data_IF_444282122128
#
_entry.id   IF_444282122128
#
_cell.length_a   1.000
_cell.length_b   1.000
_cell.length_c   1.000
_cell.angle_alpha   90.00
_cell.angle_beta   90.00
_cell.angle_gamma   90.00
#
_symmetry.space_group_name_H-M   'P 1'
#
loop_
_entity.id
_entity.type
_entity.pdbx_description
1 polymer ?
#
# COMPACT_ATOMS: atom_id res chain seq x y z
N UNK A 1 -8.05 -34.99 2.19
CA UNK A 1 -6.57 -35.29 2.29
C UNK A 1 -6.42 -33.22 1.85
N UNK A 2 -4.82 -33.51 2.43
CA UNK A 2 -4.59 -31.79 2.64
C UNK A 2 -3.57 -31.90 1.17
N UNK A 3 -4.25 -30.71 0.55
CA UNK A 3 -3.71 -31.19 -0.49
C UNK A 3 -2.18 -30.55 -0.39
N UNK A 4 -1.44 -31.09 -0.97
CA UNK A 4 0.24 -30.41 -0.71
C UNK A 4 0.16 -29.44 -2.07
N UNK A 5 0.55 -27.82 -1.08
CA UNK A 5 0.49 -27.19 -2.20
C UNK A 5 1.94 -27.06 -3.04
N UNK A 6 2.09 -26.85 -4.20
CA UNK A 6 3.45 -27.11 -5.10
C UNK A 6 4.42 -26.00 -3.89
N UNK A 7 5.87 -26.21 -4.28
CA UNK A 7 6.89 -26.02 -3.74
C UNK A 7 7.34 -24.41 -4.39
N UNK A 8 7.52 -24.60 -5.75
CA UNK A 8 7.78 -23.86 -6.71
C UNK A 8 6.59 -23.19 -7.16
N UNK A 9 7.42 -21.42 -6.41
CA UNK A 9 6.63 -20.31 -6.95
C UNK A 9 7.39 -19.48 -8.26
N UNK A 10 6.94 -19.74 -9.07
CA UNK A 10 7.45 -18.90 -10.42
C UNK A 10 7.15 -17.39 -10.12
N UNK A 11 7.79 -16.54 -11.10
CA UNK A 11 7.53 -15.36 -10.77
C UNK A 11 7.02 -14.79 -12.04
N UNK A 12 5.52 -14.58 -11.72
CA UNK A 12 4.32 -14.33 -12.92
C UNK A 12 4.77 -12.72 -13.77
N UNK A 13 4.73 -12.98 -14.86
CA UNK A 13 4.86 -11.34 -15.29
C UNK A 13 4.16 -11.57 -16.84
N UNK A 14 3.42 -10.10 -16.64
CA UNK A 14 2.70 -10.02 -18.32
C UNK A 14 3.29 -9.46 -19.23
N UNK A 15 3.78 -7.77 -18.44
CA UNK A 15 4.29 -6.90 -19.72
C UNK A 15 5.79 -7.26 -19.91
N UNK A 16 6.96 -8.12 -18.82
CA UNK A 16 8.08 -8.52 -19.12
C UNK A 16 8.78 -7.40 -18.93
N UNK A 17 10.08 -7.17 -19.51
CA UNK A 17 10.40 -6.00 -19.46
C UNK A 17 9.81 -4.72 -20.15
N UNK A 18 8.50 -4.72 -20.66
CA UNK A 18 7.86 -3.68 -21.65
C UNK A 18 8.38 -3.88 -23.00
N UNK A 19 9.44 -4.79 -23.63
CA UNK A 19 10.01 -4.40 -25.08
C UNK A 19 9.05 -5.61 -25.62
N UNK A 20 8.39 -6.74 -25.50
CA UNK A 20 7.40 -7.39 -26.27
C UNK A 20 6.09 -7.28 -25.92
N UNK A 21 5.33 -7.14 -26.40
CA UNK A 21 3.93 -7.22 -26.41
C UNK A 21 3.55 -8.94 -26.25
N UNK A 22 3.09 -9.31 -25.18
CA UNK A 22 2.33 -10.46 -24.85
C UNK A 22 1.01 -10.65 -25.58
N UNK A 23 1.25 -12.15 -26.38
CA UNK A 23 -0.20 -12.25 -27.20
C UNK A 23 -1.16 -13.21 -26.13
N UNK A 24 -2.01 -12.07 -25.80
CA UNK A 24 -2.96 -12.44 -25.02
C UNK A 24 -4.16 -11.01 -24.22
N UNK A 25 -4.80 -11.16 -24.17
CA UNK A 25 -6.12 -9.95 -23.33
C UNK A 25 -6.29 -10.30 -22.04
N UNK A 26 -6.08 -9.37 -20.87
CA UNK A 26 -5.83 -9.69 -19.36
C UNK A 26 -7.11 -9.67 -19.17
N UNK A 27 -7.39 -10.77 -18.58
CA UNK A 27 -8.98 -10.99 -17.86
C UNK A 27 -9.40 -10.11 -16.87
N UNK A 28 -10.49 -9.65 -17.84
CA UNK A 28 -11.49 -8.58 -16.69
C UNK A 28 -10.42 -7.32 -16.92
N UNK A 29 -10.12 -6.76 -18.10
CA UNK A 29 -9.35 -5.59 -18.11
C UNK A 29 -9.37 -5.36 -19.48
N UNK A 30 -10.24 -4.08 -19.77
CA UNK A 30 -10.30 -3.74 -20.81
C UNK A 30 -9.34 -2.37 -21.02
N UNK A 31 -9.38 -1.65 -22.51
CA UNK A 31 -8.64 -0.40 -22.92
C UNK A 31 -9.10 0.42 -21.45
N UNK A 32 -10.61 0.48 -21.39
CA UNK A 32 -10.44 1.86 -20.33
C UNK A 32 -10.24 1.40 -18.94
N UNK A 33 -9.85 0.10 -18.68
CA UNK A 33 -9.48 -0.65 -17.00
C UNK A 33 -7.47 -0.07 -17.34
N UNK A 34 -7.06 -0.23 -18.62
CA UNK A 34 -5.24 -0.43 -18.44
C UNK A 34 -5.34 1.26 -18.17
N UNK A 35 -6.26 1.97 -18.92
CA UNK A 35 -5.79 3.77 -18.81
C UNK A 35 -5.91 3.88 -17.62
N UNK A 36 -7.30 3.46 -16.78
CA UNK A 36 -7.38 3.69 -15.41
C UNK A 36 -6.17 3.55 -14.52
N UNK A 37 -5.86 2.42 -14.85
CA UNK A 37 -4.05 1.46 -14.04
C UNK A 37 -3.60 2.63 -14.35
N UNK A 38 -3.12 3.18 -15.25
CA UNK A 38 -2.15 4.55 -15.74
C UNK A 38 -2.09 5.47 -14.80
N UNK A 39 -3.53 6.00 -14.94
CA UNK A 39 -4.18 7.51 -13.99
C UNK A 39 -3.31 7.08 -12.71
N UNK A 40 -4.01 6.24 -12.06
CA UNK A 40 -3.75 5.92 -10.92
C UNK A 40 -1.85 5.56 -10.29
N UNK A 41 -1.52 5.06 -11.43
CA UNK A 41 0.09 4.79 -11.28
C UNK A 41 0.69 6.76 -11.22
N UNK A 42 0.48 7.17 -12.47
CA UNK A 42 0.67 8.46 -12.33
C UNK A 42 0.10 9.47 -11.21
N UNK A 43 -1.05 9.11 -10.44
CA UNK A 43 -1.79 9.96 -9.46
C UNK A 43 -0.72 9.57 -8.24
N UNK A 44 -0.24 8.33 -8.05
CA UNK A 44 0.34 7.74 -7.08
C UNK A 44 2.28 8.30 -7.10
N UNK A 45 2.37 8.07 -8.19
CA UNK A 45 4.08 8.63 -8.75
C UNK A 45 4.08 10.26 -7.92
N UNK A 46 2.74 10.91 -8.80
CA UNK A 46 2.84 12.44 -8.14
C UNK A 46 2.88 13.08 -7.03
N UNK A 47 1.64 12.10 -6.23
CA UNK A 47 1.70 11.97 -4.70
C UNK A 47 2.77 11.93 -4.10
N UNK A 48 3.76 10.52 -4.52
CA UNK A 48 5.38 10.33 -3.84
C UNK A 48 6.75 11.23 -4.24
N UNK A 49 5.94 12.18 -5.27
CA UNK A 49 7.31 12.63 -5.98
C UNK A 49 7.11 14.57 -4.86
N UNK A 50 5.79 14.91 -4.84
CA UNK A 50 5.22 16.18 -4.23
C UNK A 50 5.46 15.73 -2.79
N UNK A 51 5.23 14.91 -1.85
CA UNK A 51 5.33 14.59 -0.61
C UNK A 51 6.82 14.67 -0.50
N UNK A 52 7.97 14.48 -0.89
CA UNK A 52 9.35 14.68 -0.83
C UNK A 52 9.23 15.89 -0.80
N UNK A 53 9.07 16.59 -1.54
CA UNK A 53 9.42 17.97 -1.82
C UNK A 53 8.96 19.07 -0.60
N UNK A 54 7.50 18.20 -0.18
CA UNK A 54 6.82 19.36 0.94
C UNK A 54 7.96 18.47 2.52
N UNK A 55 7.95 17.29 2.44
CA UNK A 55 8.96 16.83 3.75
C UNK A 55 10.38 17.70 3.34
N UNK A 56 11.12 17.92 2.24
CA UNK A 56 12.41 18.96 2.03
C UNK A 56 12.00 20.31 2.45
N UNK A 57 11.18 20.80 2.21
CA UNK A 57 10.30 22.16 3.10
C UNK A 57 9.99 22.29 4.23
N UNK A 58 9.84 21.31 4.88
CA UNK A 58 10.36 21.43 6.41
C UNK A 58 8.67 21.44 6.89
N UNK A 59 7.56 20.99 6.20
CA UNK A 59 5.97 20.94 6.01
C UNK A 59 4.90 19.58 6.49
N UNK A 60 6.10 18.71 6.49
CA UNK A 60 5.79 17.48 7.19
C UNK A 60 7.28 16.91 8.07
N UNK A 61 6.72 15.75 9.23
CA UNK A 61 7.93 15.72 9.90
C UNK A 61 8.63 14.45 9.36
N UNK A 62 8.41 13.41 8.39
CA UNK A 62 8.90 12.27 8.20
C UNK A 62 7.73 11.65 6.74
N UNK A 63 8.51 11.08 5.89
CA UNK A 63 7.33 10.98 4.82
C UNK A 63 8.52 9.75 4.34
N UNK A 64 7.61 8.31 3.94
CA UNK A 64 7.76 6.97 3.70
C UNK A 64 8.03 6.66 2.33
N UNK A 65 9.05 7.27 1.43
CA UNK A 65 9.07 6.85 -0.31
C UNK A 65 9.05 5.47 -0.34
N UNK A 66 7.67 5.70 -1.41
CA UNK A 66 7.59 4.04 -2.00
C UNK A 66 7.16 4.28 -3.79
N UNK A 67 8.46 5.20 -4.51
CA UNK A 67 9.01 5.33 -5.65
C UNK A 67 9.09 4.18 -6.01
N UNK A 68 8.50 3.56 -7.28
CA UNK A 68 8.71 2.29 -7.78
C UNK A 68 7.85 0.73 -7.34
N UNK A 69 6.39 1.33 -6.62
CA UNK A 69 6.03 0.82 -5.79
C UNK A 69 4.51 0.76 -6.29
N UNK A 70 4.05 1.52 -7.26
CA UNK A 70 3.16 2.44 -7.78
C UNK A 70 1.94 1.35 -8.65
N UNK A 71 2.73 0.25 -9.39
CA UNK A 71 2.30 -0.91 -9.79
C UNK A 71 1.29 -2.47 -9.01
N UNK A 72 2.56 -2.08 -7.61
CA UNK A 72 1.46 -2.91 -6.59
C UNK A 72 0.43 -2.22 -6.19
N UNK A 73 0.40 -1.03 -5.77
CA UNK A 73 -0.34 -0.52 -4.83
C UNK A 73 -1.76 0.05 -6.36
N UNK A 74 -1.85 0.41 -7.47
CA UNK A 74 -2.55 0.59 -8.39
C UNK A 74 -3.13 -0.73 -9.11
N UNK A 75 -2.51 -1.93 -9.51
CA UNK A 75 -2.83 -2.96 -9.78
C UNK A 75 -3.72 -3.62 -9.05
N UNK A 76 -3.52 -3.93 -7.47
CA UNK A 76 -4.38 -4.51 -6.32
C UNK A 76 -5.06 -3.73 -6.34
N UNK A 77 -5.24 -2.32 -5.52
CA UNK A 77 -6.70 -2.10 -5.36
C UNK A 77 -7.42 -1.96 -6.74
N UNK A 78 -7.72 -1.72 -7.72
CA UNK A 78 -7.83 -2.04 -8.73
C UNK A 78 -8.54 -3.48 -8.84
N UNK A 79 -8.36 -4.12 -8.54
CA UNK A 79 -8.88 -5.42 -8.42
C UNK A 79 -9.87 -6.03 -7.30
N UNK A 80 -10.11 -5.01 -6.60
CA UNK A 80 -10.86 -5.07 -5.56
C UNK A 80 -12.59 -4.79 -5.56
N UNK A 81 -13.38 -4.78 -5.60
CA UNK A 81 -14.55 -4.05 -5.61
C UNK A 81 -14.50 -2.93 -4.63
N UNK A 82 -16.10 -2.09 -4.60
CA UNK A 82 -15.89 -0.86 -3.59
C UNK A 82 -16.08 -1.19 -2.34
N UNK A 83 -17.23 -2.47 -2.24
CA UNK A 83 -17.21 -2.98 -0.72
C UNK A 83 -15.94 -3.60 -0.03
N UNK A 84 -14.86 -4.04 -0.77
CA UNK A 84 -13.90 -4.70 0.02
C UNK A 84 -13.12 -3.63 0.78
N UNK A 85 -12.11 -3.87 1.73
CA UNK A 85 -11.28 -3.72 2.68
C UNK A 85 -10.04 -3.21 2.39
N UNK A 86 -9.45 -2.10 2.46
CA UNK A 86 -8.07 -2.12 2.56
C UNK A 86 -7.69 -1.88 3.39
N UNK A 87 -6.65 -2.47 4.46
CA UNK A 87 -5.66 -2.09 5.41
C UNK A 87 -4.20 -1.85 5.22
N UNK A 88 -3.87 -0.32 4.86
CA UNK A 88 -2.65 -0.13 4.60
C UNK A 88 -1.53 -0.08 5.46
N UNK A 89 -0.41 -0.36 4.98
CA UNK A 89 1.02 0.24 6.31
C UNK A 89 1.48 1.62 5.51
N UNK A 90 2.31 1.91 6.40
CA UNK A 90 2.49 3.20 6.39
C UNK A 90 2.78 3.51 4.87
N UNK A 91 3.77 2.88 4.07
CA UNK A 91 4.20 2.54 2.78
C UNK A 91 3.28 2.35 1.74
N UNK A 92 1.89 2.52 1.86
CA UNK A 92 0.96 2.24 0.73
C UNK A 92 -0.69 3.25 1.65
N UNK A 93 0.10 4.60 2.19
CA UNK A 93 -0.75 5.64 2.91
C UNK A 93 -1.52 6.33 1.99
N UNK A 94 -0.71 6.29 0.44
CA UNK A 94 -1.34 6.90 -0.75
C UNK A 94 -2.67 6.25 -1.11
N UNK A 95 -2.29 4.70 -1.19
CA UNK A 95 -3.58 3.87 -1.63
C UNK A 95 -5.28 4.65 -1.56
N UNK A 96 -5.53 5.30 0.07
CA UNK A 96 -6.45 6.03 -0.46
C UNK A 96 -7.21 6.63 -1.15
N UNK A 97 -6.12 7.30 -1.77
CA UNK A 97 -6.33 8.75 -2.62
C UNK A 97 -7.36 7.87 -4.35
N UNK A 98 -7.00 6.15 -4.50
CA UNK A 98 -7.86 5.14 -5.19
C UNK A 98 -9.18 5.44 -4.61
N UNK A 99 -9.68 5.32 -3.58
CA UNK A 99 -10.83 5.24 -2.89
C UNK A 99 -11.84 6.45 -2.47
N UNK A 100 -11.13 7.54 -3.35
CA UNK A 100 -11.67 9.07 -3.03
C UNK A 100 -10.75 9.81 -1.87
N UNK A 101 -10.05 9.12 -0.51
CA UNK A 101 -9.67 10.03 0.19
C UNK A 101 -8.87 11.11 -0.42
N UNK A 102 -9.54 12.46 0.05
CA UNK A 102 -8.52 13.80 -0.35
C UNK A 102 -7.38 13.90 -0.09
N UNK A 103 -6.68 14.04 -1.19
CA UNK A 103 -5.11 14.02 -0.70
C UNK A 103 -4.28 15.02 0.24
N UNK A 104 -5.06 15.87 0.48
CA UNK A 104 -4.61 16.93 1.80
C UNK A 104 -5.24 16.30 3.15
N UNK A 105 -6.36 15.21 3.20
CA UNK A 105 -6.22 14.63 4.33
C UNK A 105 -5.26 13.32 4.66
N UNK A 106 -4.53 12.67 3.67
CA UNK A 106 -3.65 12.15 3.79
C UNK A 106 -2.25 12.81 4.10
N UNK A 107 -1.97 14.15 3.54
CA UNK A 107 -0.96 14.97 3.95
C UNK A 107 -0.81 15.36 5.32
N UNK A 108 -2.56 15.47 5.84
CA UNK A 108 -2.72 16.49 7.17
C UNK A 108 -2.01 14.99 8.25
N UNK A 109 -2.24 13.64 7.53
CA UNK A 109 -1.77 12.61 8.48
C UNK A 109 -0.33 12.59 8.76
N UNK A 110 0.32 12.70 7.47
CA UNK A 110 2.32 12.79 7.63
C UNK A 110 2.43 14.52 8.50
N UNK A 111 1.53 15.25 8.37
CA UNK A 111 1.54 16.56 9.29
C UNK A 111 1.69 16.38 10.89
N UNK A 112 0.72 14.91 11.53
CA UNK A 112 0.28 14.53 12.42
C UNK A 112 -0.72 15.37 13.18
N UNK A 113 -1.37 16.02 12.20
CA UNK A 113 -2.39 16.73 11.95
C UNK A 113 -4.13 16.27 12.35
N UNK A 114 -4.70 16.31 13.21
CA UNK A 114 -6.38 15.43 13.40
C UNK A 114 -7.17 15.86 12.02
N UNK A 115 -6.90 16.57 11.09
CA UNK A 115 -7.62 16.28 9.88
C UNK A 115 -7.41 15.43 8.97
N UNK A 116 -6.02 14.77 9.46
CA UNK A 116 -5.73 13.63 8.57
C UNK A 116 -6.36 12.17 8.87
N UNK A 117 -7.48 12.09 9.80
CA UNK A 117 -8.24 10.95 10.35
C UNK A 117 -9.60 10.86 9.07
N UNK A 118 -9.43 9.85 8.57
CA UNK A 118 -10.78 9.61 8.01
C UNK A 118 -12.32 8.98 8.87
N UNK A 119 -13.01 8.56 7.95
CA UNK A 119 -13.90 7.18 8.84
C UNK A 119 -13.72 6.40 7.71
N UNK A 120 -13.32 5.32 8.49
CA UNK A 120 -12.37 3.99 7.61
C UNK A 120 -13.85 3.20 7.22
N UNK A 121 -15.03 3.31 7.60
CA UNK A 121 -16.31 3.01 6.74
C UNK A 121 -16.88 3.54 5.90
N UNK A 122 -16.50 4.94 6.13
CA UNK A 122 -16.91 5.43 4.04
C UNK A 122 -15.95 5.56 2.88
N UNK A 123 -14.80 4.81 3.25
CA UNK A 123 -13.72 4.76 2.19
C UNK A 123 -13.32 3.00 2.33
N UNK A 124 -13.73 2.37 3.04
CA UNK A 124 -13.06 1.12 3.28
C UNK A 124 -11.76 1.12 3.27
N UNK A 125 -10.96 1.85 3.63
CA UNK A 125 -9.66 2.21 4.06
C UNK A 125 -9.21 2.11 5.88
N UNK A 126 -8.84 1.47 6.05
CA UNK A 126 -8.38 1.44 7.53
C UNK A 126 -7.27 2.37 7.49
N UNK A 127 -7.01 2.82 9.01
CA UNK A 127 -6.26 4.01 9.41
C UNK A 127 -4.83 3.11 8.74
N UNK A 128 -3.65 4.22 8.56
CA UNK A 128 -2.56 3.21 8.54
C UNK A 128 -1.89 3.17 9.42
N UNK A 129 -1.76 1.93 9.20
CA UNK A 129 -0.27 1.46 10.25
C UNK A 129 1.11 1.42 10.40
N UNK A 130 1.18 1.87 11.36
CA UNK A 130 2.55 2.25 11.21
C UNK A 130 3.46 1.33 12.34
N UNK A 131 2.96 0.54 13.33
CA UNK A 131 3.51 -0.59 13.94
C UNK A 131 3.78 -2.08 12.83
N UNK A 132 4.65 -2.49 12.79
CA UNK A 132 4.67 -3.39 11.77
C UNK A 132 3.91 -4.63 11.89
N UNK A 133 3.48 -5.48 11.00
CA UNK A 133 2.23 -6.35 10.94
C UNK A 133 1.23 -5.92 11.46
N UNK A 134 1.01 -5.14 12.60
CA UNK A 134 -0.02 -4.90 13.32
C UNK A 134 -1.60 -5.32 12.96
N UNK A 135 -1.84 -4.63 11.59
CA UNK A 135 -2.88 -4.37 11.25
C UNK A 135 -3.70 -5.84 10.37
N UNK A 136 -2.69 -6.59 10.28
CA UNK A 136 -3.00 -8.09 9.23
C UNK A 136 -4.00 -8.82 10.02
N UNK A 137 -3.28 -9.18 11.31
CA UNK A 137 -4.74 -9.81 12.82
C UNK A 137 -6.19 -8.61 12.62
N UNK A 138 -6.04 -7.40 11.76
CA UNK A 138 -6.98 -6.56 12.31
C UNK A 138 -8.00 -6.93 10.69
N UNK A 139 -7.69 -6.79 9.44
CA UNK A 139 -8.09 -7.30 8.30
C UNK A 139 -8.36 -8.50 8.16
N UNK A 140 -8.03 -9.77 9.62
CA UNK A 140 -8.15 -10.81 9.39
C UNK A 140 -9.51 -10.97 9.93
N UNK A 141 -9.47 -10.54 10.98
CA UNK A 141 -10.40 -10.49 12.06
C UNK A 141 -12.00 -9.56 11.13
N UNK A 142 -12.00 -8.57 10.67
CA UNK A 142 -12.77 -7.73 9.81
C UNK A 142 -13.82 -8.67 8.95
N UNK A 143 -12.30 -9.35 8.04
CA UNK A 143 -12.93 -10.43 7.11
C UNK A 143 -13.66 -11.18 7.43
N UNK A 144 -13.34 -12.10 8.48
CA UNK A 144 -14.17 -13.40 9.15
C UNK A 144 -15.06 -12.53 9.48
N UNK A 145 -15.32 -11.44 10.67
CA UNK A 145 -16.63 -10.90 11.05
C UNK A 145 -17.67 -10.75 10.03
N UNK A 146 -17.24 -9.89 9.09
CA UNK A 146 -17.95 -9.82 7.60
C UNK A 146 -18.62 -10.95 6.92
N UNK A 147 -17.55 -12.02 6.96
CA UNK A 147 -18.12 -13.39 6.30
C UNK A 147 -19.29 -13.92 7.38
N UNK A 148 -18.85 -14.00 8.74
CA UNK A 148 -19.82 -14.64 9.79
C UNK A 148 -21.29 -13.94 9.59
N UNK A 149 -21.60 -12.42 8.91
CA UNK A 149 -22.73 -11.92 8.93
C UNK A 149 -23.38 -12.10 7.34
N UNK A 150 -22.52 -13.16 6.73
CA UNK A 150 -22.96 -13.37 5.20
C UNK A 150 -22.63 -12.12 4.35
N UNK A 151 -21.99 -11.72 4.73
CA UNK A 151 -21.33 -10.51 3.46
C UNK A 151 -20.31 -11.20 2.92
N UNK A 152 -19.76 -10.75 1.60
CA UNK A 152 -19.32 -11.03 0.42
C UNK A 152 -18.22 -10.66 0.29
N UNK A 153 -17.40 -9.51 1.28
CA UNK A 153 -16.94 -8.71 1.31
C UNK A 153 -15.62 -9.57 1.95
N UNK A 154 -14.29 -8.81 0.83
CA UNK A 154 -12.57 -9.47 0.84
C UNK A 154 -11.69 -8.06 1.52
N UNK A 155 -10.73 -8.54 2.65
CA UNK A 155 -10.20 -7.49 2.63
C UNK A 155 -8.80 -7.94 2.45
N UNK A 156 -7.97 -6.79 2.15
CA UNK A 156 -6.18 -7.02 1.66
C UNK A 156 -5.48 -6.45 2.53
N UNK A 157 -4.33 -6.54 3.15
CA UNK A 157 -3.66 -6.26 3.83
C UNK A 157 -1.89 -6.04 3.37
N UNK A 158 -1.43 -4.79 3.12
CA UNK A 158 -0.38 -4.56 2.99
C UNK A 158 0.46 -4.69 3.55
N UNK A 159 1.72 -5.13 3.79
CA UNK A 159 3.07 -5.22 4.74
C UNK A 159 4.33 -5.74 3.89
N UNK A 160 5.38 -4.86 4.13
CA UNK A 160 6.42 -5.20 3.61
C UNK A 160 7.26 -6.44 4.08
N UNK A 161 8.15 -6.92 3.61
CA UNK A 161 9.23 -8.57 3.64
C UNK A 161 9.64 -8.94 4.43
N UNK A 162 9.97 -7.20 5.77
CA UNK A 162 10.10 -7.39 7.44
C UNK A 162 9.27 -7.67 8.09
N UNK A 163 8.12 -7.33 7.78
CA UNK A 163 6.50 -7.75 8.63
C UNK A 163 6.80 -9.24 8.57
N UNK A 164 7.29 -9.62 7.93
CA UNK A 164 6.73 -11.43 7.76
C UNK A 164 8.06 -12.23 8.82
N UNK A 165 8.70 -11.71 9.64
CA UNK A 165 9.58 -11.95 10.96
C UNK A 165 8.59 -11.59 12.18
N UNK A 166 7.35 -10.73 12.20
CA UNK A 166 6.67 -10.08 13.05
C UNK A 166 5.73 -10.92 13.82
N UNK A 167 5.40 -11.55 14.90
CA UNK A 167 4.55 -12.36 15.50
C UNK A 167 3.08 -11.99 15.13
N UNK A 168 2.47 -11.09 15.16
CA UNK A 168 1.22 -10.61 14.49
C UNK A 168 1.22 -10.87 12.96
N UNK A 169 1.71 -11.15 12.22
CA UNK A 169 2.00 -11.63 11.12
C UNK A 169 1.53 -13.05 10.88
N UNK A 170 2.66 -13.93 11.48
CA UNK A 170 2.35 -15.51 11.84
C UNK A 170 1.03 -15.43 12.18
N UNK A 171 0.70 -15.22 13.51
CA UNK A 171 -0.27 -15.01 14.15
C UNK A 171 -1.59 -14.80 13.34
N UNK A 172 -1.78 -13.88 12.22
CA UNK A 172 -3.25 -12.97 11.96
C UNK A 172 -2.82 -14.24 10.61
N UNK A 173 -1.73 -14.83 9.89
CA UNK A 173 -1.61 -15.55 8.79
C UNK A 173 -2.27 -17.18 8.85
N UNK A 174 -1.72 -17.77 10.34
CA UNK A 174 -2.22 -18.36 10.67
C UNK A 174 -3.73 -18.71 11.44
N UNK A 175 -4.77 -17.61 11.92
CA UNK A 175 -6.23 -17.14 12.06
C UNK A 175 -6.88 -17.37 10.77
N UNK A 176 -6.23 -16.76 9.49
CA UNK A 176 -6.48 -16.58 8.16
C UNK A 176 -7.38 -17.82 7.67
N UNK A 177 -5.76 -18.63 7.41
CA UNK A 177 -6.20 -20.25 7.01
C UNK A 177 -6.99 -20.76 7.98
N UNK A 178 -7.11 -20.53 9.42
CA UNK A 178 -7.76 -21.80 10.35
C UNK A 178 -9.39 -21.24 10.11
N UNK A 179 -9.90 -20.34 9.98
CA UNK A 179 -10.85 -19.73 9.95
C UNK A 179 -11.42 -19.37 8.35
N UNK A 180 -10.50 -19.66 7.81
CA UNK A 180 -10.73 -19.27 6.07
C UNK A 180 -11.19 -18.24 6.21
N UNK A 181 -11.00 -17.00 6.35
CA UNK A 181 -11.28 -16.00 6.09
C UNK A 181 -10.87 -15.38 4.59
N UNK A 182 -12.09 -14.35 4.09
CA UNK A 182 -11.68 -13.71 2.97
C UNK A 182 -10.59 -12.48 2.82
N UNK A 183 -9.49 -13.20 3.15
CA UNK A 183 -8.47 -12.19 2.90
C UNK A 183 -7.13 -12.43 2.10
N UNK A 184 -6.55 -10.96 1.71
CA UNK A 184 -5.60 -11.48 0.51
C UNK A 184 -4.51 -10.52 1.41
N UNK A 185 -3.62 -11.64 1.92
CA UNK A 185 -2.09 -10.93 2.34
C UNK A 185 -1.20 -10.80 1.33
N UNK A 186 -1.16 -9.64 1.15
CA UNK A 186 -0.11 -8.87 0.13
C UNK A 186 1.26 -8.24 0.82
N UNK A 187 2.01 -8.82 0.21
CA UNK A 187 3.65 -8.73 0.67
C UNK A 187 4.45 -8.14 -0.19
N UNK A 188 4.72 -6.46 -0.06
CA UNK A 188 5.50 -5.93 -0.84
C UNK A 188 7.00 -6.28 -0.55
N UNK A 189 7.79 -7.34 -1.09
CA UNK A 189 8.84 -7.34 -1.14
C UNK A 189 9.73 -6.97 -1.66
N UNK A 190 9.95 -5.50 -1.25
CA UNK A 190 10.87 -5.21 -1.86
C UNK A 190 12.57 -5.17 -1.38
N UNK A 191 12.88 -6.13 -1.05
CA UNK A 191 14.45 -6.29 -0.54
C UNK A 191 14.96 -5.87 0.86
N UNK A 192 14.28 -5.02 1.39
CA UNK A 192 14.66 -4.06 2.65
C UNK A 192 13.65 -4.49 4.01
N UNK A 193 13.88 -4.70 4.84
CA UNK A 193 13.66 -4.29 6.09
C UNK A 193 14.34 -3.05 6.77
N UNK A 194 14.52 -1.61 6.23
CA UNK A 194 14.77 -0.58 6.62
C UNK A 194 16.00 -0.63 6.03
N UNK A 195 17.36 -1.40 6.84
CA UNK A 195 18.51 -1.43 6.26
C UNK A 195 19.21 -2.76 6.29
N UNK A 196 18.16 -3.91 6.78
CA UNK A 196 18.45 -5.12 6.79
C UNK A 196 17.87 -5.46 5.14
N UNK A 197 18.76 -6.26 4.43
CA UNK A 197 18.27 -6.91 3.34
C UNK A 197 17.77 -8.42 3.63
N UNK A 198 17.36 -9.13 2.74
CA UNK A 198 15.37 -9.99 2.72
C UNK A 198 16.65 -11.02 2.71
N UNK A 199 17.92 -11.16 2.84
CA UNK A 199 19.30 -12.60 3.62
C UNK A 199 18.95 -12.83 4.66
N UNK A 200 19.41 -11.84 5.54
CA UNK A 200 19.50 -11.52 6.86
C UNK A 200 18.24 -12.01 7.77
N UNK A 201 16.81 -11.60 6.54
CA UNK A 201 15.56 -11.51 7.68
C UNK A 201 14.88 -13.12 7.50
N UNK A 202 15.66 -13.34 6.80
CA UNK A 202 14.92 -15.55 6.52
C UNK A 202 16.06 -16.15 5.89
N UNK A 203 15.57 -17.34 6.24
CA UNK A 203 16.52 -18.52 5.30
C UNK A 203 15.33 -19.40 4.55
N UNK A 204 13.99 -18.56 4.02
CA UNK A 204 13.38 -19.64 3.49
C UNK A 204 13.90 -19.06 1.74
N UNK A 205 13.58 -19.73 1.01
CA UNK A 205 14.01 -19.31 -0.68
C UNK A 205 13.89 -18.11 -0.86
N UNK A 206 11.90 -17.89 -0.98
CA UNK A 206 11.30 -16.34 -1.03
C UNK A 206 10.58 -16.79 -0.04
N UNK A 207 9.40 -15.15 0.33
CA UNK A 207 8.62 -15.45 1.00
C UNK A 207 7.35 -15.93 0.94
N UNK A 208 7.05 -16.41 -0.33
CA UNK A 208 5.45 -17.15 -0.68
C UNK A 208 5.53 -18.68 -0.08
N UNK A 209 6.79 -19.05 0.13
CA UNK A 209 7.42 -20.23 0.94
C UNK A 209 6.88 -20.23 2.43
N UNK A 210 6.88 -19.26 3.01
CA UNK A 210 6.38 -19.16 4.48
C UNK A 210 4.81 -19.31 4.55
N UNK A 211 4.06 -19.12 3.31
CA UNK A 211 2.62 -19.34 3.49
C UNK A 211 2.07 -20.63 3.21
N UNK A 212 2.96 -21.38 2.52
CA UNK A 212 2.60 -22.94 2.73
C UNK A 212 2.63 -23.50 4.38
N UNK A 213 3.46 -23.35 5.00
CA UNK A 213 3.63 -23.67 6.49
C UNK A 213 1.93 -23.56 7.17
N UNK A 214 1.07 -22.43 6.53
CA UNK A 214 -0.02 -22.12 7.11
C UNK A 214 -0.98 -23.11 6.60
N UNK A 215 -1.04 -23.58 4.95
CA UNK A 215 -1.76 -24.12 4.17
C UNK A 215 -2.42 -23.25 3.80
N UNK A 216 -1.79 -22.10 3.44
CA UNK A 216 -2.41 -20.64 2.46
C UNK A 216 -1.50 -20.70 1.10
N UNK A 217 -2.13 -20.84 0.34
CA UNK A 217 -1.92 -20.73 -1.51
C UNK A 217 -0.91 -19.54 -1.19
N UNK A 218 -0.05 -19.73 -1.98
CA UNK A 218 0.64 -18.45 -2.43
C UNK A 218 1.07 -17.95 -3.93
N UNK A 219 1.20 -16.87 -4.22
CA UNK A 219 1.37 -16.17 -5.83
C UNK A 219 2.57 -15.68 -5.65
N UNK A 220 3.39 -15.29 -6.53
CA UNK A 220 4.53 -14.88 -6.81
C UNK A 220 4.60 -13.94 -7.54
N UNK A 221 4.57 -12.63 -7.83
CA UNK A 221 4.69 -11.36 -9.07
C UNK A 221 5.53 -10.76 -9.22
N UNK A 222 6.07 -10.15 -9.85
CA UNK A 222 7.03 -9.17 -10.38
C UNK A 222 5.92 -8.08 -9.90
N UNK A 223 6.24 -7.23 -8.79
CA UNK A 223 5.79 -6.29 -8.44
C UNK A 223 5.85 -4.43 -9.07
N UNK A 224 6.87 -5.12 -9.98
CA UNK A 224 6.85 -3.75 -11.61
C UNK A 224 5.90 -3.88 -12.53
N UNK A 225 5.36 -5.24 -12.51
CA UNK A 225 4.25 -5.21 -13.26
C UNK A 225 2.88 -5.24 -13.09
N UNK A 226 2.52 -3.90 -13.42
CA UNK A 226 0.84 -3.64 -12.70
C UNK A 226 -0.01 -4.30 -13.26
N UNK A 227 0.00 -4.92 -14.25
CA UNK A 227 -0.81 -6.36 -15.11
C UNK A 227 -0.62 -7.73 -14.38
N UNK A 228 0.46 -8.17 -14.10
CA UNK A 228 0.64 -9.17 -13.63
C UNK A 228 -0.08 -9.05 -11.67
N UNK A 229 0.43 -8.02 -11.36
CA UNK A 229 -0.43 -7.46 -10.11
C UNK A 229 -2.08 -7.72 -9.55
N UNK A 230 -2.44 -6.93 -11.19
CA UNK A 230 -3.69 -6.95 -11.02
C UNK A 230 -4.22 -8.58 -11.07
N UNK A 231 -4.20 -9.09 -11.98
CA UNK A 231 -3.91 -10.51 -12.47
C UNK A 231 -4.25 -11.08 -11.07
N UNK A 232 -2.88 -11.51 -10.42
CA UNK A 232 -2.79 -12.40 -9.04
C UNK A 232 -3.95 -11.91 -8.11
N UNK A 233 -3.84 -10.67 -7.98
CA UNK A 233 -4.66 -9.79 -6.83
C UNK A 233 -6.31 -10.39 -6.70
N UNK A 234 -6.82 -10.11 -8.48
CA UNK A 234 -8.10 -10.71 -9.53
C UNK A 234 -8.52 -12.20 -9.08
N UNK A 235 -7.21 -13.26 -9.22
CA UNK A 235 -7.27 -14.44 -8.51
C UNK A 235 -7.76 -14.68 -7.02
N UNK A 236 -6.80 -13.93 -6.15
CA UNK A 236 -6.97 -14.08 -4.61
C UNK A 236 -8.37 -13.65 -4.28
N UNK A 237 -8.23 -12.18 -4.80
CA UNK A 237 -10.05 -12.04 -4.44
C UNK A 237 -11.30 -13.06 -4.67
N UNK A 238 -10.94 -13.15 -6.12
CA UNK A 238 -12.13 -14.25 -6.55
C UNK A 238 -12.32 -15.82 -5.23
N UNK A 239 -10.96 -15.85 -5.16
CA UNK A 239 -10.99 -17.29 -4.52
C UNK A 239 -11.27 -17.11 -3.15
N UNK A 240 -11.06 -15.80 -2.55
CA UNK A 240 -11.64 -15.15 -0.94
C UNK A 240 -13.43 -15.14 -0.77
N UNK A 241 -13.64 -14.25 -2.08
CA UNK A 241 -15.31 -14.22 -2.28
C UNK A 241 -15.49 -15.71 -2.58
N UNK A 242 -15.53 -16.60 -2.77
CA UNK A 242 -15.74 -17.84 -3.26
C UNK A 242 -15.85 -18.56 -2.27
N UNK A 243 -14.93 -18.66 -0.83
CA UNK A 243 -14.82 -18.91 0.60
C UNK A 243 -13.76 -19.85 0.13
N UNK A 244 -12.68 -19.51 -0.92
CA UNK A 244 -11.75 -20.23 -0.46
C UNK A 244 -11.01 -20.02 0.64
N UNK A 245 -10.75 -19.01 0.70
CA UNK A 245 -10.03 -19.11 2.26
C UNK A 245 -8.97 -17.84 1.88
N UNK A 246 -7.77 -17.51 2.53
CA UNK A 246 -6.73 -16.40 2.07
C UNK A 246 -5.59 -17.10 1.11
N UNK A 247 -5.32 -16.23 0.38
CA UNK A 247 -4.13 -16.48 -0.89
C UNK A 247 -2.94 -14.99 -0.24
N UNK A 248 -1.46 -15.64 -0.21
CA UNK A 248 -0.53 -14.92 0.09
C UNK A 248 -0.22 -14.59 -1.04
N UNK A 249 -0.10 -13.25 -1.89
CA UNK A 249 1.01 -12.74 -2.93
C UNK A 249 2.04 -12.16 -2.26
N UNK A 250 3.26 -12.38 -2.80
CA UNK A 250 4.52 -11.81 -2.93
C UNK A 250 4.47 -11.01 -3.93
N UNK A 251 4.04 -10.17 -4.25
CA UNK A 251 5.13 -8.94 -4.93
C UNK A 251 6.50 -8.32 -4.76
N UNK A 252 7.03 -8.76 -5.62
CA UNK A 252 9.04 -8.64 -5.82
C UNK A 252 8.98 -7.42 -6.41
N UNK A 253 10.04 -6.83 -5.64
CA UNK A 253 10.43 -5.25 -6.78
C UNK A 253 11.95 -5.20 -5.57
N UNK A 254 12.50 -3.88 -6.18
CA UNK A 254 13.67 -3.60 -5.38
C UNK A 254 13.46 -2.16 -4.75
N UNK A 255 13.16 -1.80 -3.41
CA UNK A 255 13.61 -0.38 -3.36
C UNK A 255 14.74 0.40 -3.33
N UNK A 256 14.86 1.22 -4.75
CA UNK A 256 15.57 2.16 -5.10
C UNK A 256 15.72 3.46 -4.24
N UNK A 257 14.89 3.66 -3.56
CA UNK A 257 14.82 5.05 -2.92
C UNK A 257 15.12 4.74 -0.91
N UNK A 258 15.77 5.72 -0.24
CA UNK A 258 15.52 5.38 1.19
C UNK A 258 14.26 4.78 1.43
N UNK A 259 14.48 4.42 2.93
CA UNK A 259 13.76 3.93 3.40
C UNK A 259 12.21 5.48 3.84
N UNK A 260 12.65 6.22 4.46
CA UNK A 260 12.46 7.61 4.76
C UNK A 260 12.76 8.56 4.24
N UNK A 261 12.51 10.05 4.51
CA UNK A 261 13.29 10.91 3.95
C UNK A 261 14.42 11.34 4.87
N UNK A 262 14.64 11.17 5.95
CA UNK A 262 15.25 10.80 7.40
C UNK A 262 16.20 10.03 7.22
N UNK A 263 16.49 9.02 6.01
CA UNK A 263 17.22 7.94 5.91
C UNK A 263 18.15 7.93 5.04
N UNK A 264 19.72 7.98 5.13
CA UNK A 264 20.66 7.69 4.29
C UNK A 264 21.02 6.31 3.70
N UNK A 265 20.95 6.04 2.75
CA UNK A 265 20.78 4.67 1.88
C UNK A 265 22.01 4.23 1.27
N UNK A 266 22.96 5.45 1.32
CA UNK A 266 24.38 5.42 0.64
C UNK A 266 25.35 4.25 1.40
N UNK A 267 24.88 3.83 2.67
CA UNK A 267 25.48 2.93 3.47
C UNK A 267 25.14 1.49 3.21
N UNK A 268 23.99 1.62 2.41
CA UNK A 268 24.15 0.32 2.49
C UNK A 268 23.50 -0.59 1.18
N UNK A 269 22.65 0.51 0.31
CA UNK A 269 22.31 0.34 -0.95
C UNK A 269 23.48 -0.03 -1.95
N UNK A 270 23.05 -1.04 -3.40
CA UNK A 270 24.08 -1.40 -4.25
C UNK A 270 23.26 -0.21 -5.16
N UNK A 271 24.42 1.25 -5.45
CA UNK A 271 23.94 2.51 -6.17
C UNK A 271 24.02 1.47 -7.82
N UNK A 272 24.74 0.44 -8.39
CA UNK A 272 24.42 0.37 -9.95
C UNK A 272 23.13 -0.32 -10.03
N UNK A 273 22.61 -1.06 -8.77
CA UNK A 273 21.27 -2.03 -8.95
C UNK A 273 20.33 -0.71 -8.95
N UNK A 274 20.84 0.22 -8.07
CA UNK A 274 19.40 1.34 -8.01
C UNK A 274 19.72 2.04 -9.74
N UNK A 275 20.44 2.34 -10.49
CA UNK A 275 20.64 2.87 -11.53
C UNK A 275 20.13 1.85 -12.59
N UNK A 276 20.09 0.56 -12.31
CA UNK A 276 19.08 -0.45 -13.37
C UNK A 276 17.54 -0.32 -13.20
N UNK A 277 17.55 0.08 -11.50
CA UNK A 277 16.09 0.04 -11.54
C UNK A 277 15.01 0.53 -11.70
N UNK A 278 16.16 2.01 -11.83
CA UNK A 278 15.18 3.46 -12.50
C UNK A 278 15.44 3.70 -13.74
N UNK A 279 15.83 2.27 -14.66
CA UNK A 279 15.60 2.32 -16.17
C UNK A 279 14.87 1.84 -16.52
N UNK A 280 14.52 1.01 -15.91
CA UNK A 280 13.10 -0.10 -16.05
C UNK A 280 12.03 0.24 -14.84
N UNK A 281 11.91 1.19 -14.33
CA UNK A 281 10.91 1.78 -13.47
C UNK A 281 9.41 1.64 -13.84
N UNK A 282 8.12 1.20 -12.75
CA UNK A 282 7.28 0.42 -13.25
C UNK A 282 6.47 1.31 -14.42
N UNK A 283 6.24 2.98 -13.89
CA UNK A 283 5.37 3.92 -14.48
C UNK A 283 5.43 3.81 -16.24
N UNK A 284 7.24 3.98 -16.15
CA UNK A 284 8.01 4.26 -17.75
C UNK A 284 7.97 2.81 -18.25
N UNK A 285 8.08 1.85 -17.33
CA UNK A 285 7.65 0.27 -18.26
C UNK A 285 6.02 0.12 -18.75
N UNK A 286 5.06 0.80 -18.21
CA UNK A 286 3.59 0.41 -18.16
C UNK A 286 3.53 1.86 -19.21
N UNK A 287 3.79 2.69 -19.54
CA UNK A 287 3.82 3.50 -20.26
C UNK A 287 4.34 3.22 -21.54
N UNK A 288 5.08 2.56 -21.95
CA UNK A 288 6.07 1.99 -23.76
C UNK A 288 5.19 1.23 -23.73
N UNK A 289 4.39 -0.11 -22.63
CA UNK A 289 3.66 -1.01 -23.23
C UNK A 289 2.67 -0.72 -23.69
N UNK A 290 2.01 0.34 -23.01
CA UNK A 290 0.55 0.99 -23.85
C UNK A 290 0.65 1.94 -25.01
N UNK A 291 1.85 2.79 -25.23
CA UNK A 291 2.21 3.21 -26.18
C UNK A 291 2.72 2.37 -27.50
N UNK A 292 2.85 0.69 -27.27
CA UNK A 292 2.97 0.17 -28.20
C UNK A 292 1.78 -0.60 -28.70
N UNK A 293 0.58 -0.52 -27.88
CA UNK A 293 -0.73 -1.25 -27.87
C UNK A 293 -1.77 0.20 -28.87
N UNK A 294 -0.62 1.04 -29.00
CA UNK A 294 -1.16 2.39 -29.72
C UNK A 294 -2.68 2.83 -28.53
N UNK A 295 -2.64 2.86 -27.10
CA UNK A 295 -3.86 2.97 -26.29
C UNK A 295 -3.25 4.25 -25.42
N UNK A 296 -1.97 4.47 -25.23
CA UNK A 296 -1.27 5.81 -24.84
C UNK A 296 -0.45 6.65 -26.02
N UNK A 297 -1.14 7.99 -26.03
CA UNK A 297 -0.24 9.28 -26.99
C UNK A 297 0.46 10.09 -25.28
N UNK A 298 1.76 10.39 -25.99
CA UNK A 298 2.57 11.26 -25.43
C UNK A 298 1.45 12.18 -24.83
N UNK A 299 0.51 13.09 -25.57
CA UNK A 299 -0.03 13.63 -24.99
C UNK A 299 -1.02 13.38 -24.35
N UNK A 300 -1.88 12.38 -24.53
CA UNK A 300 -2.66 11.81 -23.12
C UNK A 300 -1.83 11.66 -21.29
N UNK A 301 -0.31 11.09 -22.13
CA UNK A 301 0.03 10.94 -20.84
C UNK A 301 0.56 12.21 -20.22
N UNK A 302 0.33 13.18 -20.75
CA UNK A 302 1.14 14.62 -20.02
C UNK A 302 0.02 15.07 -19.39
N UNK A 303 -0.94 15.13 -20.37
CA UNK A 303 -3.04 15.49 -19.33
C UNK A 303 -2.90 14.90 -18.33
N UNK A 304 -2.59 13.74 -17.90
CA UNK A 304 -2.87 12.67 -17.11
C UNK A 304 -1.83 13.26 -15.74
N UNK A 305 -0.48 13.71 -16.07
CA UNK A 305 0.02 14.17 -15.21
C UNK A 305 -0.14 15.39 -14.96
N UNK A 306 -0.28 16.33 -15.55
CA UNK A 306 -0.64 17.62 -15.14
C UNK A 306 -2.33 17.39 -14.76
N UNK A 307 -3.26 16.87 -14.50
CA UNK A 307 -4.14 16.46 -13.61
C UNK A 307 -4.00 16.05 -12.82
N UNK A 308 -2.70 15.22 -12.05
CA UNK A 308 -2.40 14.94 -10.86
C UNK A 308 -1.48 15.84 -10.18
N UNK A 309 -0.98 16.52 -10.80
CA UNK A 309 -0.34 17.90 -10.35
C UNK A 309 -1.26 18.75 -9.55
N UNK A 310 -2.14 19.44 -10.49
CA UNK A 310 -3.00 20.14 -10.23
C UNK A 310 -3.91 19.74 -9.05
N UNK A 311 -4.05 18.32 -8.87
CA UNK A 311 -4.78 17.71 -7.62
C UNK A 311 -4.15 18.00 -6.32
N UNK A 312 -2.54 17.56 -6.45
CA UNK A 312 -1.79 17.42 -5.45
C UNK A 312 -1.65 18.76 -5.40
N UNK A 313 -1.53 20.25 -6.45
CA UNK A 313 -1.56 21.13 -5.51
C UNK A 313 -2.79 21.68 -4.82
N UNK A 314 -3.88 21.51 -5.46
CA UNK A 314 -5.17 21.52 -4.34
C UNK A 314 -4.61 21.28 -3.03
N UNK A 315 -4.77 19.38 -3.10
CA UNK A 315 -4.43 18.59 -2.10
C UNK A 315 -3.43 19.77 -0.61
N UNK A 316 -2.06 20.25 -0.88
CA UNK A 316 -0.98 20.50 -0.49
C UNK A 316 -1.66 22.50 -0.12
N UNK A 317 -2.57 23.14 -0.59
CA UNK A 317 -3.01 24.26 -0.29
C UNK A 317 -4.39 24.13 0.87
N UNK A 318 -5.13 23.42 0.11
CA UNK A 318 -6.51 22.47 1.53
C UNK A 318 -5.32 22.11 2.72
N UNK A 319 -4.52 21.19 2.66
CA UNK A 319 -3.98 20.98 4.00
C UNK A 319 -3.19 21.54 5.08
N UNK A 320 -2.73 23.00 4.15
CA UNK A 320 -2.28 24.11 4.62
C UNK A 320 -3.28 24.75 5.40
N UNK A 321 -4.22 25.34 4.69
CA UNK A 321 -5.45 25.96 4.94
C UNK A 321 -5.91 25.93 6.32
N UNK A 322 -5.42 24.83 6.90
CA UNK A 322 -6.59 23.26 8.29
C UNK A 322 -5.82 24.85 9.67
N UNK A 323 -6.88 24.83 10.19
CA UNK A 323 -6.62 25.65 11.41
C UNK A 323 -5.47 24.62 12.55
N UNK A 324 -4.87 25.37 13.31
CA UNK A 324 -3.89 24.88 13.95
C UNK A 324 -4.93 24.05 15.14
N UNK A 325 -4.82 22.79 15.25
CA UNK A 325 -5.76 22.04 15.98
C UNK A 325 -5.48 22.53 17.53
N UNK A 326 -6.97 22.21 18.34
CA UNK A 326 -7.53 22.87 19.71
C UNK A 326 -5.84 22.06 20.46
N UNK A 327 -5.48 22.39 21.39
CA UNK A 327 -4.69 21.87 22.88
C UNK A 327 -5.91 20.89 23.23
N UNK A 328 -6.37 21.03 23.11
CA UNK A 328 -7.86 20.43 23.96
C UNK A 328 -8.03 18.99 24.35
N UNK A 329 -7.87 18.57 22.32
CA UNK A 329 -8.23 17.52 22.08
C UNK A 329 -7.07 16.50 22.50
N UNK A 330 -5.75 16.95 23.03
CA UNK A 330 -4.90 15.74 23.92
C UNK A 330 -5.63 15.14 25.18
N UNK A 331 -6.44 15.81 25.56
CA UNK A 331 -7.19 15.30 26.92
C UNK A 331 -8.53 14.83 26.76
N UNK A 332 -9.15 15.81 25.78
CA UNK A 332 -10.80 15.22 25.80
C UNK A 332 -11.34 14.32 25.18
N UNK A 333 -10.43 13.55 24.59
CA UNK A 333 -10.89 12.21 23.68
C UNK A 333 -10.13 10.89 24.00
N UNK A 334 -8.91 11.19 25.15
CA UNK A 334 -8.27 9.86 25.52
C UNK A 334 -9.02 8.92 26.15
N UNK A 335 -9.99 9.58 27.16
CA UNK A 335 -10.51 8.71 27.83
C UNK A 335 -12.44 8.83 27.99
N UNK A 336 -13.16 8.19 28.35
CA UNK A 336 -14.23 8.18 28.23
C UNK A 336 -14.96 9.48 29.62
N UNK A 337 -13.92 8.58 30.70
CA UNK A 337 -14.26 9.38 31.91
C UNK A 337 -13.03 9.59 32.18
N UNK A 338 -12.43 11.13 32.01
CA UNK A 338 -11.50 12.29 32.30
C UNK A 338 -10.86 12.07 33.33
N UNK A 339 -9.77 11.86 34.17
CA UNK A 339 -9.83 12.35 35.54
C UNK A 339 -9.64 13.88 35.52
N UNK A 340 -9.70 14.06 37.12
CA UNK A 340 -9.62 15.71 36.92
C UNK A 340 -8.41 16.41 37.31
N UNK A 341 -7.25 15.65 37.19
CA UNK A 341 -6.16 16.28 36.88
C UNK A 341 -6.12 16.22 35.31
N UNK A 342 -6.79 16.53 34.44
CA UNK A 342 -6.46 16.65 32.71
C UNK A 342 -7.23 18.29 32.76
N UNK A 343 -8.11 18.52 33.90
CA UNK A 343 -8.61 19.99 33.96
C UNK A 343 -7.31 20.63 34.29
N UNK A 344 -6.46 20.35 35.29
CA UNK A 344 -5.28 20.78 35.66
C UNK A 344 -4.16 21.03 34.84
N UNK A 345 -4.13 19.71 34.28
CA UNK A 345 -3.02 19.81 32.73
C UNK A 345 -3.21 20.42 31.49
N UNK A 346 -4.41 20.60 31.61
CA UNK A 346 -5.17 21.54 30.28
C UNK A 346 -4.84 23.50 30.16
N UNK A 347 -5.20 23.51 31.83
CA UNK A 347 -5.12 25.07 32.24
C UNK A 347 -3.67 25.17 32.25
N UNK A 348 -2.48 24.06 32.87
CA UNK A 348 -1.60 24.44 32.69
C UNK A 348 -0.77 24.54 30.79
N UNK A 349 -1.17 23.92 30.81
CA UNK A 349 -0.94 24.07 28.48
C UNK A 349 -1.41 24.64 28.27
N UNK A 350 -2.64 25.33 28.43
CA UNK A 350 -2.95 26.74 28.23
C UNK A 350 -2.03 27.63 28.22
N UNK A 351 -1.29 28.09 29.36
CA UNK A 351 -1.09 28.91 30.26
C UNK A 351 0.51 29.07 29.19
N UNK A 352 1.20 27.87 28.90
CA UNK A 352 2.38 27.77 28.33
C UNK A 352 2.57 28.09 26.54
N UNK A 353 1.56 27.67 26.45
CA UNK A 353 0.92 27.58 25.03
C UNK A 353 0.20 28.95 24.13
N UNK A 354 -0.34 29.93 25.13
CA UNK A 354 -1.07 31.10 24.95
C UNK A 354 -0.60 32.02 25.39
N UNK A 355 0.87 32.03 25.86
CA UNK A 355 1.75 33.61 26.17
C UNK A 355 2.44 33.87 25.86
#
# INVERSE_FOLDING_TARGET
MAQVLPAEHDLRRVIGDGESVPDGEVEGLDEQGMLALHRAMVLLRTYDERSVVYHRQGRIGTYAIFWNHEAMQAGSAHALADGDWIFPSYRESAIGLLRGIPASTILSWWRGHPAGWWNPAEFQVASICVPIATHVPHAVGLAWGKRLRGESTVAIAYFGDGATSEGAFHEGANFAAVMRAPVVLFCNNNGWAISTPLADQTRAENLAAKAVGYGIPAIRVDGGDVLAVYEATREAVERARSGGGPTFIEAVSYRAAPHATADDPTVYIDLERVEAEKRNECLGRYERYLGRLGALTDAAAEQVRAEAADLMRAGIAAAEAEPAPDIGLVFEHALADPPASFDTDLAELRRIVGG
#
